data_IF_053285796824
#
_entry.id   IF_053285796824
#
_cell.length_a   1.000
_cell.length_b   1.000
_cell.length_c   1.000
_cell.angle_alpha   90.00
_cell.angle_beta   90.00
_cell.angle_gamma   90.00
#
_symmetry.space_group_name_H-M   'P 1'
#
loop_
_entity.id
_entity.type
_entity.pdbx_description
1 polymer ?
#
# COMPACT_ATOMS: atom_id res chain seq x y z
N UNK A 1 -11.19 1.70 -24.07
CA UNK A 1 -11.31 1.16 -23.20
C UNK A 1 -12.64 1.71 -22.74
N UNK A 2 -13.41 0.98 -21.87
CA UNK A 2 -15.17 1.44 -22.06
C UNK A 2 -15.50 1.54 -20.30
N UNK A 3 -15.80 2.58 -19.95
CA UNK A 3 -16.04 1.96 -18.01
C UNK A 3 -16.95 1.02 -17.93
N UNK A 4 -16.65 -0.11 -17.07
CA UNK A 4 -17.70 -1.20 -16.68
C UNK A 4 -18.79 -0.54 -15.68
N UNK A 5 -18.50 -0.15 -14.90
CA UNK A 5 -19.54 0.51 -13.59
C UNK A 5 -18.85 1.75 -12.75
N UNK A 6 -20.04 2.96 -12.75
CA UNK A 6 -19.51 3.86 -12.18
C UNK A 6 -20.46 3.58 -10.64
N UNK A 7 -19.81 4.35 -9.36
CA UNK A 7 -20.80 4.73 -8.87
C UNK A 7 -20.26 5.71 -7.55
N UNK A 8 -21.04 6.57 -6.72
CA UNK A 8 -20.11 7.45 -6.11
C UNK A 8 -20.37 7.32 -4.54
N UNK A 9 -19.17 7.58 -4.07
CA UNK A 9 -19.54 7.31 -2.47
C UNK A 9 -19.98 8.47 -1.62
N UNK A 10 -19.90 9.83 -2.46
CA UNK A 10 -20.37 10.77 -1.59
C UNK A 10 -19.31 11.35 -0.37
N UNK A 11 -18.06 10.49 -0.58
CA UNK A 11 -16.86 11.11 0.54
C UNK A 11 -16.38 11.86 -0.26
N UNK A 12 -15.23 12.56 -0.11
CA UNK A 12 -13.72 12.87 -0.16
C UNK A 12 -12.76 12.16 0.14
N UNK A 13 -11.95 11.74 -0.97
CA UNK A 13 -11.11 10.73 -0.35
C UNK A 13 -9.81 11.46 -0.38
N UNK A 14 -8.89 11.05 0.37
CA UNK A 14 -7.45 11.39 0.45
C UNK A 14 -6.36 10.63 -0.25
N UNK A 15 -5.87 11.47 -0.76
CA UNK A 15 -4.53 10.78 -1.84
C UNK A 15 -4.03 9.33 -1.50
N UNK A 16 -3.67 8.82 -1.95
CA UNK A 16 -2.90 7.16 -1.29
C UNK A 16 -3.52 6.41 -0.26
N UNK A 17 -4.93 7.39 0.52
CA UNK A 17 -5.85 6.37 1.37
C UNK A 17 -6.67 5.91 0.67
N UNK A 18 -6.27 4.61 0.06
CA UNK A 18 -7.61 3.57 -0.30
C UNK A 18 -6.66 2.13 -0.84
N UNK A 19 -7.40 1.18 -0.33
CA UNK A 19 -6.77 -0.13 -0.82
C UNK A 19 -8.43 -0.96 -1.10
N UNK A 20 -7.95 -1.87 -2.08
CA UNK A 20 -8.70 -2.93 -2.44
C UNK A 20 -8.50 -4.54 -1.86
N UNK A 21 -9.54 -4.61 -1.23
CA UNK A 21 -9.51 -6.06 -0.87
C UNK A 21 -10.40 -7.24 -0.61
N UNK A 22 -10.37 -8.64 -0.35
CA UNK A 22 -11.55 -9.39 0.09
C UNK A 22 -11.27 -9.91 1.52
N UNK A 23 -11.92 -8.40 2.48
CA UNK A 23 -12.26 -8.85 3.47
C UNK A 23 -13.34 -9.95 4.05
N UNK A 24 -14.00 -10.40 3.72
CA UNK A 24 -14.57 -11.33 3.66
C UNK A 24 -14.17 -12.51 3.09
N UNK A 25 -13.44 -12.76 2.79
CA UNK A 25 -12.33 -13.87 2.01
C UNK A 25 -12.66 -13.94 0.65
N UNK A 26 -13.69 -14.00 0.12
CA UNK A 26 -14.03 -13.92 -1.42
C UNK A 26 -14.30 -13.26 -2.29
N UNK A 27 -15.41 -11.69 -1.91
CA UNK A 27 -15.69 -10.86 -2.66
C UNK A 27 -14.73 -9.43 -2.49
N UNK A 28 -14.55 -8.68 -3.06
CA UNK A 28 -13.47 -7.49 -3.38
C UNK A 28 -14.33 -5.93 -2.18
N UNK A 29 -13.72 -5.37 -1.66
CA UNK A 29 -14.43 -4.25 -0.90
C UNK A 29 -13.18 -3.43 -1.02
N UNK A 30 -13.94 -2.03 -1.05
CA UNK A 30 -13.13 -0.98 -1.26
C UNK A 30 -13.14 -0.08 0.67
N UNK A 31 -11.91 -0.17 0.81
CA UNK A 31 -10.85 0.64 2.19
C UNK A 31 -10.75 1.59 1.67
N UNK A 32 -11.66 3.46 2.57
CA UNK A 32 -10.62 4.33 2.31
C UNK A 32 -10.82 5.35 3.36
N UNK A 33 -9.62 6.03 3.91
CA UNK A 33 -9.73 7.20 4.75
C UNK A 33 -11.16 8.17 4.21
N UNK A 34 -11.32 8.98 5.45
CA UNK A 34 -12.17 10.04 4.95
C UNK A 34 -11.56 11.29 5.49
N UNK A 35 -11.97 12.46 5.06
CA UNK A 35 -11.24 13.98 5.78
C UNK A 35 -12.09 13.57 7.21
N UNK A 36 -13.28 13.34 7.25
CA UNK A 36 -13.48 13.61 8.54
C UNK A 36 -12.68 12.24 9.70
N UNK A 37 -11.44 11.91 9.33
CA UNK A 37 -10.56 10.46 10.17
C UNK A 37 -11.22 9.20 10.68
N UNK A 38 -12.44 8.81 9.61
CA UNK A 38 -13.07 7.65 9.64
C UNK A 38 -12.54 6.69 8.67
N UNK A 39 -12.32 5.59 8.73
CA UNK A 39 -12.11 4.86 7.68
C UNK A 39 -13.65 4.40 7.09
N UNK A 40 -14.00 4.18 5.74
CA UNK A 40 -15.13 4.05 5.03
C UNK A 40 -14.70 2.35 4.27
N UNK A 41 -15.25 1.76 4.34
CA UNK A 41 -15.47 0.49 3.95
C UNK A 41 -16.95 -0.02 3.15
N UNK A 42 -16.80 -0.11 1.95
CA UNK A 42 -17.59 -0.29 0.73
C UNK A 42 -17.27 -1.36 0.34
N UNK A 43 -18.67 -2.46 0.81
CA UNK A 43 -18.73 -3.47 0.57
C UNK A 43 -19.95 -4.14 -0.53
N UNK A 44 -19.93 -4.34 -1.65
CA UNK A 44 -21.52 -4.47 -2.49
C UNK A 44 -21.65 -5.15 -2.67
N UNK A 45 -21.22 -6.31 -2.15
CA UNK A 45 -21.57 -7.96 -2.85
C UNK A 45 -21.65 -8.38 -0.77
N UNK A 46 -22.17 -7.67 -0.09
CA UNK A 46 -22.69 -8.09 1.37
C UNK A 46 -24.12 -8.51 1.17
N UNK A 47 -24.44 -9.79 1.49
CA UNK A 47 -25.59 -10.55 1.62
C UNK A 47 -26.33 -9.98 2.27
N UNK A 48 -26.18 -9.13 3.58
CA UNK A 48 -26.97 -8.24 4.69
C UNK A 48 -28.57 -8.91 4.01
N UNK A 49 -29.43 -9.07 4.92
CA UNK A 49 -30.54 -9.33 4.36
C UNK A 49 -31.64 -7.82 4.17
N UNK A 50 -31.91 -8.00 3.66
CA UNK A 50 -33.18 -6.95 3.57
C UNK A 50 -33.98 -5.90 4.44
N UNK A 51 -33.53 -5.02 5.07
CA UNK A 51 -34.32 -4.51 6.09
C UNK A 51 -35.84 -4.72 6.12
N UNK A 52 -36.63 -5.44 6.69
CA UNK A 52 -37.60 -6.23 6.85
C UNK A 52 -38.77 -4.66 6.65
N UNK A 53 -38.33 -4.02 7.58
CA UNK A 53 -39.29 -2.66 7.73
C UNK A 53 -38.89 -1.70 7.06
N UNK A 54 -37.55 -1.15 6.84
CA UNK A 54 -37.41 -0.19 5.86
C UNK A 54 -37.09 -0.34 4.18
N UNK A 55 -37.37 -1.68 4.06
CA UNK A 55 -36.90 -1.63 2.21
C UNK A 55 -35.46 -1.27 2.38
N UNK A 56 -34.49 -1.23 2.71
CA UNK A 56 -33.21 -0.35 2.55
C UNK A 56 -32.66 -1.83 2.30
N UNK A 57 -31.58 -1.96 1.40
CA UNK A 57 -30.53 -2.96 1.37
C UNK A 57 -29.70 -2.73 2.33
N UNK A 58 -28.92 -3.64 3.35
CA UNK A 58 -27.98 -2.69 4.50
C UNK A 58 -26.96 -2.08 3.53
N UNK A 59 -26.87 -0.98 4.70
CA UNK A 59 -25.63 0.49 3.92
C UNK A 59 -24.59 -0.85 3.31
N UNK A 60 -24.10 -1.04 2.17
CA UNK A 60 -22.79 -0.90 1.82
C UNK A 60 -21.78 -0.47 2.17
N UNK A 61 -22.24 0.37 3.12
CA UNK A 61 -20.79 1.02 3.24
C UNK A 61 -20.79 1.25 5.13
N UNK A 62 -19.50 0.64 5.51
CA UNK A 62 -19.77 0.51 6.93
C UNK A 62 -18.43 1.61 7.25
N UNK A 63 -18.49 2.10 8.55
CA UNK A 63 -17.61 2.76 9.03
C UNK A 63 -16.70 2.36 10.42
N UNK A 64 -15.31 2.42 10.27
CA UNK A 64 -13.99 1.99 11.48
C UNK A 64 -13.68 3.61 11.62
N UNK A 65 -13.72 4.01 12.99
CA UNK A 65 -13.83 5.03 13.45
C UNK A 65 -12.31 4.82 14.30
N UNK A 66 -11.01 4.65 14.00
CA UNK A 66 -9.67 4.87 14.55
C UNK A 66 -9.37 6.07 15.16
N UNK A 67 -10.19 7.05 15.19
CA UNK A 67 -9.90 8.36 16.18
C UNK A 67 -7.88 8.62 15.88
N UNK A 68 -7.45 8.47 15.25
CA UNK A 68 -6.00 8.96 14.77
C UNK A 68 -5.73 9.35 13.48
N UNK A 69 -4.93 9.93 13.41
CA UNK A 69 -4.59 10.74 11.76
C UNK A 69 -3.96 9.63 11.12
N UNK A 70 -5.11 8.81 10.10
CA UNK A 70 -4.49 8.10 8.81
C UNK A 70 -3.34 8.69 8.19
N UNK A 71 -2.65 8.47 8.14
CA UNK A 71 -1.15 8.35 7.14
C UNK A 71 -1.06 6.96 6.25
N UNK A 72 -1.62 5.95 5.96
CA UNK A 72 -1.53 5.36 4.94
C UNK A 72 -2.33 3.85 5.34
N UNK A 73 -3.21 3.34 4.32
CA UNK A 73 -3.80 2.39 4.37
C UNK A 73 -3.11 0.99 3.31
N UNK A 74 -3.12 -0.13 3.95
CA UNK A 74 -2.74 -1.52 2.79
C UNK A 74 -3.89 -2.67 3.24
N UNK A 75 -4.18 -3.62 3.10
CA UNK A 75 -4.90 -4.69 2.91
C UNK A 75 -4.08 -5.60 2.41
N UNK A 76 -4.27 -7.14 3.34
CA UNK A 76 -3.74 -8.35 2.95
C UNK A 76 -3.96 -9.42 3.84
N UNK A 77 -3.65 -10.73 3.21
CA UNK A 77 -3.72 -11.99 3.95
C UNK A 77 -2.33 -12.09 4.74
N UNK A 78 -2.30 -11.06 5.97
CA UNK A 78 -1.28 -11.21 7.48
C UNK A 78 -1.24 -12.34 8.12
N UNK A 79 -2.85 -12.97 7.86
CA UNK A 79 -2.71 -14.31 8.80
C UNK A 79 -2.73 -15.44 7.74
N UNK A 80 -1.93 -16.34 7.42
CA UNK A 80 -1.92 -17.55 6.36
C UNK A 80 -3.03 -18.51 6.84
N UNK A 81 -3.33 -18.56 8.00
CA UNK A 81 -4.36 -19.55 8.64
C UNK A 81 -5.63 -18.96 8.22
N UNK A 82 -6.15 -17.93 8.40
CA UNK A 82 -7.71 -17.72 7.63
C UNK A 82 -7.56 -16.99 5.80
N UNK A 83 -8.38 -17.21 5.70
CA UNK A 83 -9.01 -17.40 3.99
C UNK A 83 -9.31 -16.16 4.11
N UNK A 84 -9.09 -14.84 4.68
CA UNK A 84 -9.17 -13.79 4.13
C UNK A 84 -8.32 -12.35 4.19
N UNK A 85 -8.13 -11.29 3.94
CA UNK A 85 -7.60 -10.00 4.02
C UNK A 85 -7.89 -9.26 5.08
N UNK A 86 -6.70 -9.04 6.49
CA UNK A 86 -7.04 -7.82 7.10
C UNK A 86 -6.60 -6.44 6.95
N UNK A 87 -7.43 -5.63 7.01
CA UNK A 87 -7.13 -4.17 7.10
C UNK A 87 -5.96 -3.78 8.14
N UNK A 88 -5.26 -3.12 7.39
CA UNK A 88 -4.16 -2.38 8.30
C UNK A 88 -4.08 -0.30 8.16
N UNK A 89 -3.74 -0.45 8.95
CA UNK A 89 -4.21 1.50 9.33
C UNK A 89 -3.45 1.94 9.88
N UNK A 90 -2.05 2.55 9.08
CA UNK A 90 -0.85 3.46 9.64
C UNK A 90 -1.81 4.96 9.75
N UNK A 91 -1.55 5.14 11.18
CA UNK A 91 -1.50 6.59 12.06
C UNK A 91 0.31 7.32 11.90
N UNK A 92 0.48 8.40 12.21
CA UNK A 92 1.91 8.94 12.66
C UNK A 92 2.54 7.94 13.63
N UNK A 93 2.17 7.53 14.95
CA UNK A 93 2.67 6.17 15.57
C UNK A 93 2.47 5.38 15.98
N UNK A 94 1.57 4.75 15.43
CA UNK A 94 1.03 3.28 15.45
C UNK A 94 0.38 2.76 14.44
N UNK A 95 0.67 1.66 14.32
CA UNK A 95 -0.13 0.31 13.15
C UNK A 95 -1.09 -0.24 13.98
N UNK A 96 -2.22 -0.34 13.68
CA UNK A 96 -3.44 -0.79 13.82
C UNK A 96 -3.91 -1.92 12.85
N UNK A 97 -3.81 -3.04 12.52
CA UNK A 97 -4.02 -4.20 12.14
C UNK A 97 -5.53 -4.84 12.49
N UNK A 98 -6.66 -4.57 11.83
CA UNK A 98 -8.05 -4.79 11.93
C UNK A 98 -8.61 -5.93 11.47
N UNK A 99 -9.36 -6.68 12.07
CA UNK A 99 -10.36 -7.93 10.83
C UNK A 99 -12.04 -6.99 11.34
N UNK A 100 -11.62 -6.74 9.45
CA UNK A 100 -12.95 -6.73 8.99
C UNK A 100 -14.17 -7.24 9.34
N UNK A 101 -14.30 -8.75 8.73
CA UNK A 101 -14.61 -9.85 8.98
C UNK A 101 -15.56 -10.07 11.16
N UNK A 102 -14.55 -9.84 11.73
CA UNK A 102 -15.21 -9.94 12.94
C UNK A 102 -15.10 -8.97 13.47
N UNK A 103 -14.76 -7.80 13.50
CA UNK A 103 -14.97 -6.43 13.94
C UNK A 103 -14.25 -5.64 14.87
N UNK A 104 -12.91 -6.70 15.04
CA UNK A 104 -12.00 -6.61 16.33
C UNK A 104 -10.67 -6.48 15.93
N UNK A 105 -9.72 -5.73 16.64
CA UNK A 105 -8.37 -5.57 16.06
C UNK A 105 -7.65 -6.94 16.15
N UNK A 106 -6.90 -7.10 15.90
CA UNK A 106 -5.62 -7.96 15.71
C UNK A 106 -4.30 -7.52 16.25
N UNK A 107 -4.21 -6.07 16.33
CA UNK A 107 -3.59 -5.39 17.50
C UNK A 107 -3.55 -4.11 16.90
N UNK A 108 -3.17 -2.67 18.02
CA UNK A 108 -2.36 -1.65 17.71
C UNK A 108 -1.24 -1.83 18.29
N UNK A 109 -0.30 -1.33 17.47
CA UNK A 109 1.13 -1.42 17.59
C UNK A 109 1.82 0.01 17.47
N UNK A 110 2.47 0.88 18.82
CA UNK A 110 3.12 2.03 18.45
C UNK A 110 4.45 1.42 17.68
N UNK A 111 5.09 2.59 16.83
CA UNK A 111 5.88 2.27 16.23
C UNK A 111 7.00 3.45 16.49
N UNK A 112 8.22 3.21 17.34
CA UNK A 112 9.14 3.81 17.53
C UNK A 112 9.38 5.31 16.71
N UNK A 113 10.32 5.31 15.78
CA UNK A 113 10.26 6.59 14.62
C UNK A 113 9.22 6.88 13.83
N UNK A 114 8.18 6.51 13.99
CA UNK A 114 6.64 6.50 13.70
C UNK A 114 5.98 5.92 12.12
N UNK A 115 5.27 6.46 11.28
CA UNK A 115 5.40 6.15 10.12
C UNK A 115 4.78 7.14 9.30
N UNK A 116 5.44 6.60 8.13
CA UNK A 116 5.18 7.85 6.86
C UNK A 116 4.24 6.98 5.77
N UNK A 117 5.31 5.60 6.01
CA UNK A 117 4.58 4.82 4.38
C UNK A 117 4.48 3.52 4.92
N UNK A 118 3.49 2.68 3.80
CA UNK A 118 3.12 1.30 4.70
C UNK A 118 3.00 0.49 3.58
N UNK A 119 3.69 -0.78 3.37
CA UNK A 119 3.55 -1.76 2.01
C UNK A 119 2.74 -2.94 3.28
N UNK A 120 2.48 -3.84 2.46
CA UNK A 120 1.63 -5.44 2.59
C UNK A 120 2.93 -6.06 1.65
N UNK A 121 4.04 -6.89 2.88
CA UNK A 121 4.76 -7.53 1.61
C UNK A 121 4.57 -8.93 2.27
N UNK A 122 4.01 -9.88 1.02
CA UNK A 122 3.55 -10.83 0.92
C UNK A 122 4.60 -12.24 0.86
N UNK A 123 5.58 -11.92 0.20
CA UNK A 123 6.38 -12.42 -0.04
C UNK A 123 8.26 -11.84 0.07
N UNK A 124 8.08 -11.05 0.95
CA UNK A 124 9.39 -10.58 0.81
C UNK A 124 10.07 -11.04 2.19
N UNK A 125 9.48 -11.65 3.09
CA UNK A 125 10.07 -12.49 3.92
C UNK A 125 9.73 -14.54 3.23
N UNK A 126 10.01 -14.94 3.75
CA UNK A 126 10.21 -16.67 2.51
C UNK A 126 9.03 -17.24 3.96
N UNK A 127 9.29 -16.93 5.33
CA UNK A 127 8.50 -17.56 6.14
C UNK A 127 7.25 -17.20 6.19
N UNK A 128 6.91 -15.82 6.51
CA UNK A 128 5.37 -15.08 6.56
C UNK A 128 5.26 -14.14 5.90
N UNK A 129 4.24 -13.72 5.60
CA UNK A 129 3.70 -12.27 5.14
C UNK A 129 4.49 -11.42 6.36
N UNK A 130 4.61 -9.97 5.48
CA UNK A 130 4.87 -9.29 6.89
C UNK A 130 4.12 -7.77 6.33
N UNK A 131 3.78 -6.92 7.64
CA UNK A 131 3.67 -5.79 7.54
C UNK A 131 4.52 -4.71 7.34
N UNK A 132 5.36 -3.98 6.36
CA UNK A 132 6.36 -3.08 6.72
C UNK A 132 6.10 -1.71 6.52
N UNK A 133 6.39 -0.89 7.80
CA UNK A 133 6.24 0.32 7.74
C UNK A 133 7.85 1.44 7.44
N UNK A 134 7.81 2.18 6.57
CA UNK A 134 8.38 3.48 6.81
C UNK A 134 8.80 4.37 7.89
N UNK A 135 9.51 4.87 8.44
CA UNK A 135 9.57 5.96 9.47
C UNK A 135 10.20 6.99 9.19
N UNK A 136 10.65 8.02 10.30
CA UNK A 136 11.55 8.79 10.09
C UNK A 136 13.36 7.94 10.48
N UNK A 137 14.11 7.91 9.16
CA UNK A 137 15.69 7.19 8.87
C UNK A 137 15.07 5.66 9.34
N UNK A 138 14.19 5.07 9.52
CA UNK A 138 13.83 3.79 10.21
C UNK A 138 13.13 3.04 9.04
N UNK A 139 13.16 1.24 8.92
CA UNK A 139 11.96 0.37 8.32
C UNK A 139 12.04 -0.62 9.06
N UNK A 140 10.78 -0.97 8.85
CA UNK A 140 10.39 -1.72 10.51
C UNK A 140 9.14 -2.67 9.70
N UNK A 141 9.64 -4.00 10.05
CA UNK A 141 8.59 -5.33 9.50
C UNK A 141 7.75 -6.33 10.49
N UNK A 142 6.40 -6.17 10.76
CA UNK A 142 5.43 -6.99 11.84
C UNK A 142 4.97 -8.00 11.31
N UNK A 143 4.89 -8.72 11.92
CA UNK A 143 4.36 -9.70 11.65
C UNK A 143 2.74 -9.87 12.29
N UNK A 144 1.98 -11.22 12.21
CA UNK A 144 0.66 -11.30 12.35
C UNK A 144 0.80 -11.13 14.47
N UNK A 145 1.81 -11.74 14.80
CA UNK A 145 1.99 -11.54 16.71
C UNK A 145 2.09 -10.19 17.12
N UNK A 146 2.71 -9.18 16.25
CA UNK A 146 2.76 -7.69 15.99
C UNK A 146 4.68 -7.38 16.89
N UNK A 147 5.22 -9.05 16.51
CA UNK A 147 6.69 -9.17 16.39
C UNK A 147 7.52 -8.29 15.65
N UNK A 148 9.04 -7.71 15.58
CA UNK A 148 9.62 -7.17 14.70
C UNK A 148 10.61 -7.91 14.24
N UNK A 149 10.20 -8.56 12.69
CA UNK A 149 10.87 -9.58 12.49
C UNK A 149 11.82 -8.96 10.98
N UNK A 150 12.05 -7.48 11.14
CA UNK A 150 12.56 -7.00 10.22
C UNK A 150 13.04 -5.28 10.47
N UNK A 151 14.28 -4.88 10.57
CA UNK A 151 14.25 -3.48 11.12
C UNK A 151 15.54 -3.68 10.42
N UNK A 152 15.63 -2.18 9.48
CA UNK A 152 16.94 -1.57 9.04
C UNK A 152 16.72 0.32 9.27
N UNK A 153 18.25 0.82 8.25
CA UNK A 153 18.09 1.99 8.79
C UNK A 153 18.41 2.77 7.25
N UNK A 154 17.28 4.05 6.95
CA UNK A 154 17.53 4.33 5.63
C UNK A 154 18.41 5.38 6.03
N UNK A 155 17.96 6.36 4.64
CA UNK A 155 19.17 7.68 4.91
C UNK A 155 18.40 9.20 5.28
N UNK A 156 17.03 9.20 4.76
CA UNK A 156 16.14 9.98 5.55
C UNK A 156 14.19 9.51 5.62
N UNK A 157 13.68 10.42 5.86
CA UNK A 157 12.25 9.94 5.94
C UNK A 157 11.62 9.18 4.51
N UNK A 158 11.09 7.88 4.91
CA UNK A 158 10.78 7.08 4.11
C UNK A 158 9.33 7.47 3.76
N UNK A 159 8.95 7.80 1.99
CA UNK A 159 7.72 8.48 1.23
C UNK A 159 6.87 7.00 0.87
N UNK A 160 7.51 6.17 0.55
CA UNK A 160 7.11 5.04 -0.45
C UNK A 160 7.91 3.69 -0.53
N UNK A 161 7.09 2.84 -0.31
CA UNK A 161 7.81 1.54 -0.73
C UNK A 161 7.14 0.71 -1.71
N UNK A 162 8.26 -0.16 -1.97
CA UNK A 162 7.59 -1.27 -2.95
C UNK A 162 8.86 -2.54 -2.85
N UNK A 163 7.95 -3.76 -3.46
CA UNK A 163 9.01 -4.80 -3.90
C UNK A 163 8.60 -5.61 -5.09
N UNK A 164 9.90 -6.04 -5.47
CA UNK A 164 10.12 -6.49 -7.05
C UNK A 164 11.53 -7.39 -6.78
N UNK A 165 11.85 -8.55 -7.41
CA UNK A 165 12.98 -9.25 -7.81
C UNK A 165 13.76 -8.57 -8.12
N UNK A 166 14.53 -7.51 -7.62
CA UNK A 166 15.59 -6.80 -8.57
C UNK A 166 16.80 -7.40 -9.28
N UNK A 167 17.22 -8.14 -8.63
CA UNK A 167 18.79 -8.77 -9.16
C UNK A 167 18.28 -10.21 -9.97
N UNK A 168 17.41 -10.83 -9.54
CA UNK A 168 16.85 -11.75 -10.52
C UNK A 168 17.33 -13.32 -10.08
N UNK A 169 17.22 -13.36 -8.65
CA UNK A 169 17.82 -14.23 -7.70
C UNK A 169 16.13 -15.17 -7.34
N UNK A 170 15.34 -14.89 -7.44
CA UNK A 170 14.51 -15.25 -6.97
C UNK A 170 13.88 -14.71 -5.92
N UNK A 171 14.49 -13.81 -5.57
CA UNK A 171 14.21 -13.38 -4.26
C UNK A 171 13.46 -12.09 -4.17
N UNK A 172 12.41 -11.17 -3.52
CA UNK A 172 11.99 -9.99 -3.28
C UNK A 172 12.88 -9.44 -2.74
N UNK A 173 12.86 -7.64 -3.11
CA UNK A 173 14.21 -6.67 -2.48
C UNK A 173 12.96 -6.12 -2.65
N UNK A 174 13.06 -4.42 -1.18
CA UNK A 174 12.86 -3.85 -0.87
C UNK A 174 12.94 -2.67 -1.38
N UNK A 175 12.33 -2.29 -2.46
CA UNK A 175 12.81 -0.89 -2.65
C UNK A 175 11.90 0.40 -2.09
N UNK A 176 12.49 1.40 -1.49
CA UNK A 176 12.43 3.04 -0.71
C UNK A 176 12.63 3.80 -1.37
N UNK A 177 11.60 4.59 -1.37
CA UNK A 177 11.88 6.04 -2.03
C UNK A 177 11.92 7.23 -0.85
N UNK A 178 12.87 8.19 -0.61
CA UNK A 178 12.61 9.00 0.76
C UNK A 178 13.06 9.91 0.08
N UNK A 179 13.36 11.15 1.02
CA UNK A 179 12.96 12.71 1.12
C UNK A 179 14.57 13.46 0.97
N UNK A 180 15.34 12.49 0.73
CA UNK A 180 16.76 12.89 0.35
C UNK A 180 17.33 12.41 -1.32
N UNK A 181 16.41 12.05 -2.22
CA UNK A 181 15.75 11.79 -3.40
C UNK A 181 16.55 10.69 -3.84
N UNK A 182 16.82 10.07 -3.23
CA UNK A 182 16.83 8.00 -3.07
C UNK A 182 15.98 7.13 -2.92
N UNK A 183 16.27 6.35 -4.04
CA UNK A 183 15.55 5.09 -4.57
C UNK A 183 16.62 4.11 -3.87
N UNK A 184 16.23 3.75 -2.64
CA UNK A 184 16.94 2.68 -2.15
C UNK A 184 16.54 1.23 -2.12
N UNK A 185 17.72 -0.07 -2.26
CA UNK A 185 17.18 -1.23 -2.78
C UNK A 185 17.44 -2.01 -1.81
N UNK A 186 16.77 -2.68 -0.99
CA UNK A 186 17.25 -3.65 0.15
C UNK A 186 16.83 -4.96 0.06
N UNK A 187 18.14 -5.79 -0.21
CA UNK A 187 17.75 -7.39 0.25
C UNK A 187 18.03 -7.87 1.46
N UNK A 188 17.44 -8.10 2.23
CA UNK A 188 17.02 -8.21 3.67
C UNK A 188 17.47 -6.74 4.45
N UNK A 189 17.81 -6.92 5.32
CA UNK A 189 18.31 -5.34 6.14
C UNK A 189 19.49 -5.00 4.82
N UNK A 190 20.85 -5.76 4.06
CA UNK A 190 21.47 -4.67 3.18
C UNK A 190 20.78 -4.11 1.89
N UNK A 191 21.56 -3.25 2.16
CA UNK A 191 21.76 -2.06 1.01
C UNK A 191 22.66 -2.49 -0.47
N UNK A 192 21.84 -2.76 -1.38
CA UNK A 192 22.52 -3.64 -2.90
C UNK A 192 22.77 -2.75 -3.56
N UNK A 193 21.44 -1.40 -3.53
CA UNK A 193 21.51 -0.58 -4.29
C UNK A 193 21.03 0.74 -4.68
N UNK A 194 21.53 1.83 -5.00
CA UNK A 194 21.21 3.68 -4.59
C UNK A 194 21.20 4.30 -5.80
N UNK A 195 19.76 5.02 -5.94
CA UNK A 195 19.82 5.46 -6.99
C UNK A 195 19.40 7.28 -6.43
N UNK A 196 19.96 8.00 -7.16
CA UNK A 196 19.72 9.59 -6.93
C UNK A 196 18.85 10.46 -7.99
N UNK A 197 17.82 10.58 -7.60
CA UNK A 197 16.97 11.78 -8.36
C UNK A 197 16.75 13.31 -8.55
N UNK A 198 16.45 13.64 -9.03
CA UNK A 198 16.57 15.08 -8.77
C UNK A 198 15.53 15.72 -7.64
N UNK A 199 14.71 15.12 -7.35
CA UNK A 199 13.94 15.60 -5.95
C UNK A 199 13.32 14.63 -5.38
N UNK A 200 12.48 14.73 -4.07
CA UNK A 200 11.80 13.55 -2.99
C UNK A 200 11.00 12.85 -4.22
N UNK A 201 11.47 11.00 -3.59
CA UNK A 201 10.71 10.36 -4.28
C UNK A 201 9.19 10.37 -3.77
N UNK A 202 8.01 10.39 -4.42
CA UNK A 202 6.95 10.73 -4.01
C UNK A 202 5.82 9.01 -4.26
N UNK A 203 6.21 8.26 -5.47
CA UNK A 203 5.74 7.10 -5.54
C UNK A 203 6.46 5.96 -6.17
N UNK A 204 6.72 5.04 -5.40
CA UNK A 204 7.05 3.48 -6.25
C UNK A 204 6.13 3.04 -6.75
N UNK A 205 6.24 2.17 -8.06
CA UNK A 205 5.21 1.06 -8.81
C UNK A 205 5.70 -0.09 -9.35
N UNK A 206 5.47 -1.10 -8.78
CA UNK A 206 6.36 -2.81 -9.83
C UNK A 206 5.26 -2.27 -11.00
N UNK A 207 6.12 -2.35 -12.00
CA UNK A 207 5.61 -2.70 -13.21
C UNK A 207 5.25 -4.08 -13.52
N UNK A 208 6.42 -4.58 -14.18
CA UNK A 208 6.92 -6.42 -14.26
C UNK A 208 8.48 -6.37 -13.75
N UNK A 209 8.16 -7.74 -13.30
CA UNK A 209 9.52 -8.26 -13.68
C UNK A 209 10.46 -7.27 -12.70
N UNK A 210 11.94 -6.80 -13.26
CA UNK A 210 12.61 -6.06 -12.38
C UNK A 210 12.04 -4.42 -12.64
N UNK A 211 11.34 -4.12 -13.32
CA UNK A 211 10.70 -2.76 -14.23
C UNK A 211 9.87 -2.24 -12.91
N UNK A 212 10.01 -0.96 -12.72
CA UNK A 212 9.29 -0.62 -11.67
C UNK A 212 9.38 1.01 -12.48
N UNK A 213 8.17 1.84 -11.74
CA UNK A 213 7.95 3.18 -11.78
C UNK A 213 8.20 4.34 -10.53
N UNK A 214 8.72 5.52 -10.94
CA UNK A 214 8.74 6.26 -10.02
C UNK A 214 8.17 7.58 -10.23
N UNK A 215 7.56 8.31 -9.22
CA UNK A 215 7.55 9.71 -9.85
C UNK A 215 7.81 10.56 -8.01
N UNK A 216 8.17 12.17 -8.63
CA UNK A 216 9.15 12.68 -8.29
C UNK A 216 7.91 13.89 -7.47
N UNK A 217 7.90 14.78 -6.06
CA UNK A 217 7.46 15.59 -5.55
C UNK A 217 7.37 17.10 -6.63
N UNK A 218 8.44 17.05 -7.53
CA UNK A 218 8.80 18.50 -8.77
C UNK A 218 7.73 18.02 -9.50
N UNK A 219 6.82 16.24 -9.91
CA UNK A 219 5.92 16.47 -11.09
C UNK A 219 6.69 15.51 -12.16
N UNK A 220 8.04 15.25 -12.24
CA UNK A 220 8.84 14.31 -12.62
C UNK A 220 8.43 12.49 -12.52
N UNK A 221 8.85 11.97 -13.86
CA UNK A 221 7.96 10.37 -13.34
C UNK A 221 8.92 9.98 -14.44
N UNK A 222 9.02 8.31 -14.19
CA UNK A 222 10.15 7.58 -14.76
C UNK A 222 9.71 6.27 -14.65
N UNK A 223 10.38 5.34 -15.18
CA UNK A 223 10.53 3.49 -15.37
C UNK A 223 12.45 3.54 -15.78
N UNK A 224 12.36 2.57 -14.56
CA UNK A 224 13.58 1.93 -14.39
C UNK A 224 13.17 0.16 -14.72
N UNK A 225 14.19 -0.31 -15.45
CA UNK A 225 14.26 -2.03 -15.31
C UNK A 225 15.90 -1.75 -14.81
N UNK A 226 15.84 -2.45 -13.49
CA UNK A 226 17.19 -2.96 -12.86
C UNK A 226 17.44 -1.60 -12.20
N UNK A 227 18.69 -1.16 -13.00
CA UNK A 227 19.35 0.36 -12.55
C UNK A 227 19.54 0.92 -13.37
N UNK A 228 18.88 0.60 -14.68
CA UNK A 228 18.77 1.25 -15.71
C UNK A 228 17.68 2.56 -16.00
N UNK A 229 17.57 3.26 -16.10
CA UNK A 229 16.58 4.53 -16.29
C UNK A 229 16.33 4.38 -17.70
N UNK A 230 14.82 3.53 -18.50
CA UNK A 230 14.36 3.03 -19.54
C UNK A 230 13.65 4.29 -19.82
N UNK A 231 12.97 5.55 -19.24
CA UNK A 231 12.14 6.29 -19.74
C UNK A 231 12.37 7.56 -18.34
N UNK A 232 11.79 8.95 -19.04
CA UNK A 232 11.65 10.28 -18.24
C UNK A 232 10.91 10.99 -18.80
N UNK A 233 9.84 11.41 -17.68
CA UNK A 233 9.13 12.65 -18.63
C UNK A 233 8.84 13.27 -17.33
N UNK A 234 8.79 14.70 -17.08
CA UNK A 234 7.68 15.68 -16.44
C UNK A 234 6.74 16.23 -16.90
N UNK A 235 5.46 16.59 -15.68
CA UNK A 235 4.28 16.57 -15.98
C UNK A 235 3.85 17.95 -15.24
N UNK A 236 2.84 18.80 -15.88
CA UNK A 236 3.02 19.99 -15.40
C UNK A 236 1.50 19.57 -14.01
N UNK A 237 0.83 18.26 -13.92
CA UNK A 237 -0.04 18.32 -12.92
C UNK A 237 0.63 17.24 -11.64
N UNK A 238 0.25 17.42 -10.46
CA UNK A 238 0.40 16.41 -9.79
C UNK A 238 0.22 15.28 -9.78
N UNK A 239 1.00 14.06 -9.59
CA UNK A 239 0.78 13.06 -9.49
C UNK A 239 0.47 12.36 -8.27
N UNK A 240 -0.94 11.60 -8.37
CA UNK A 240 -1.71 10.99 -7.46
C UNK A 240 -1.31 9.54 -6.97
N UNK A 241 -1.08 9.07 -7.88
CA UNK A 241 -0.85 7.39 -7.85
C UNK A 241 0.30 6.66 -9.19
N UNK A 242 0.58 5.87 -8.80
CA UNK A 242 1.15 4.84 -9.50
C UNK A 242 0.52 3.58 -9.60
N UNK A 243 0.36 2.77 -10.99
CA UNK A 243 -0.21 0.87 -10.74
C UNK A 243 0.43 0.94 -12.20
N UNK A 244 1.15 -0.28 -11.77
CA UNK A 244 1.44 -1.17 -12.70
C UNK A 244 0.23 -2.39 -13.13
N UNK A 245 0.05 -2.33 -14.51
CA UNK A 245 -1.45 -3.23 -14.47
C UNK A 245 -0.89 -3.96 -15.94
N UNK A 246 -1.09 -5.15 -16.35
CA UNK A 246 -2.02 -5.57 -17.90
C UNK A 246 -3.19 -4.89 -18.30
N UNK A 247 -3.76 -3.81 -18.51
CA UNK A 247 -5.08 -3.35 -18.84
C UNK A 247 -5.63 -3.75 -20.16
N UNK A 248 -4.52 -4.31 -21.45
CA UNK A 248 -4.97 -4.92 -22.50
C UNK A 248 -5.23 -6.16 -22.38
N UNK A 249 -4.57 -7.00 -21.38
CA UNK A 249 -4.31 -8.51 -21.66
C UNK A 249 -3.59 -8.93 -22.28
N UNK A 250 -2.01 -8.64 -22.72
CA UNK A 250 -1.19 -8.37 -23.76
C UNK A 250 -0.62 -9.81 -23.42
N UNK A 251 -0.02 -9.59 -22.06
CA UNK A 251 1.03 -10.37 -21.04
C UNK A 251 1.86 -9.36 -20.51
N UNK A 252 1.78 -8.01 -20.59
CA UNK A 252 2.78 -7.15 -20.21
C UNK A 252 1.87 -5.95 -19.91
N UNK A 253 2.72 -5.79 -17.94
CA UNK A 253 2.05 -4.86 -17.63
C UNK A 253 2.36 -3.53 -18.31
N UNK A 254 1.27 -2.43 -18.46
CA UNK A 254 1.92 -0.98 -18.53
C UNK A 254 1.63 -0.01 -16.90
N UNK A 255 2.21 0.96 -17.34
CA UNK A 255 2.21 2.26 -16.25
C UNK A 255 0.85 2.93 -16.75
N UNK A 256 0.04 2.80 -15.59
CA UNK A 256 -0.94 3.86 -15.12
C UNK A 256 -0.40 4.96 -13.85
N UNK A 257 -0.87 6.21 -14.67
CA UNK A 257 -0.64 7.44 -13.97
C UNK A 257 -1.97 8.07 -12.93
#
# INVERSE_FOLDING_TARGET
LVTAYNFSLNHSLPQGLVTINKFDGSSPALASSTTGGKILIHTPHSKDEMDPVLGLKGKDIQYLNVNKDVVCLSGGQLNPTIDRDLLMIGSKTNLLVYDVNENSDVFDKEVEDGINCMLFAKDFNPAFPLVLTGGNLSLTGFDISSDDQFWTVTGDVANTMEILDFDLDQEKELLVGSDDYSIRVYKGEELIFDINEESKIQFLSKIQNTSFAYSLNNGSLGVYSGSQQKWNKRVDNKISALLGVDYDMDGSCQLMV
#
